data_IF_809415747807
#
_entry.id   IF_809415747807
#
_cell.length_a   1.000
_cell.length_b   1.000
_cell.length_c   1.000
_cell.angle_alpha   90.00
_cell.angle_beta   90.00
_cell.angle_gamma   90.00
#
_symmetry.space_group_name_H-M   'P 1'
#
loop_
_entity.id
_entity.type
_entity.pdbx_description
1 polymer ?
#
# COMPACT_ATOMS: atom_id res chain seq x y z
N UNK A 1 2.28 31.49 -8.22
CA UNK A 1 3.22 31.81 -8.72
C UNK A 1 3.84 31.39 -10.75
N UNK A 2 3.98 32.26 -11.84
CA UNK A 2 3.86 32.25 -12.99
C UNK A 2 4.57 30.87 -13.79
N UNK A 3 4.40 30.44 -14.71
CA UNK A 3 4.91 29.58 -15.44
C UNK A 3 6.19 30.61 -15.86
N UNK A 4 7.04 29.55 -16.59
CA UNK A 4 8.27 29.63 -17.49
C UNK A 4 8.60 28.85 -18.66
N UNK A 5 8.64 28.99 -19.38
CA UNK A 5 9.21 28.72 -20.62
C UNK A 5 10.84 28.18 -20.81
N UNK A 6 11.12 27.00 -21.06
CA UNK A 6 12.52 27.00 -22.06
C UNK A 6 12.47 25.99 -23.02
N UNK A 7 12.23 26.17 -24.25
CA UNK A 7 12.11 24.61 -24.92
C UNK A 7 13.85 25.20 -25.58
N UNK A 8 15.18 23.78 -25.76
CA UNK A 8 16.20 24.16 -26.47
C UNK A 8 16.09 22.80 -27.41
N UNK A 9 15.45 22.88 -28.12
CA UNK A 9 15.51 21.94 -29.48
C UNK A 9 16.27 22.64 -30.18
N UNK A 10 17.79 22.04 -30.45
CA UNK A 10 18.57 22.30 -31.68
C UNK A 10 19.08 21.36 -32.30
N UNK A 11 18.59 21.31 -33.27
CA UNK A 11 18.65 20.22 -34.76
C UNK A 11 20.30 20.63 -34.98
N UNK A 12 21.38 19.81 -35.12
CA UNK A 12 22.45 20.16 -36.14
C UNK A 12 22.39 19.13 -37.39
N UNK A 13 21.62 19.20 -38.41
CA UNK A 13 21.94 18.83 -39.85
C UNK A 13 22.82 19.78 -40.39
N UNK A 14 24.21 19.12 -40.64
CA UNK A 14 25.11 19.53 -41.71
C UNK A 14 25.19 18.41 -42.69
N UNK A 15 24.79 19.59 -43.52
CA UNK A 15 24.58 19.20 -45.13
C UNK A 15 26.22 18.75 -45.60
N UNK A 16 26.79 18.37 -46.52
CA UNK A 16 27.58 18.36 -47.07
C UNK A 16 27.47 18.17 -48.48
N UNK A 17 27.25 19.29 -49.56
CA UNK A 17 27.10 19.40 -50.56
C UNK A 17 28.48 18.91 -51.60
N UNK A 18 28.55 18.18 -52.35
CA UNK A 18 28.30 18.18 -54.30
C UNK A 18 29.76 19.38 -55.02
N UNK A 19 29.83 18.54 -56.24
CA UNK A 19 30.44 19.55 -56.98
C UNK A 19 32.21 19.73 -56.94
N UNK A 20 33.13 19.14 -57.45
CA UNK A 20 33.16 18.87 -58.88
C UNK A 20 34.10 19.68 -59.81
N UNK A 21 34.91 19.01 -60.63
CA UNK A 21 35.91 19.40 -61.85
C UNK A 21 37.21 18.42 -61.95
N UNK A 22 36.65 17.65 -63.22
CA UNK A 22 38.03 17.33 -64.06
C UNK A 22 38.20 18.56 -65.30
N UNK A 23 39.50 18.78 -65.66
CA UNK A 23 39.39 19.09 -66.86
C UNK A 23 39.88 18.06 -67.64
N UNK A 24 39.73 18.00 -69.17
CA UNK A 24 40.32 17.24 -69.91
C UNK A 24 41.68 18.06 -70.27
N UNK A 25 42.39 16.95 -70.97
CA UNK A 25 43.07 17.11 -72.14
C UNK A 25 44.04 18.39 -72.82
N UNK A 26 45.57 18.34 -72.36
CA UNK A 26 46.24 18.61 -73.67
C UNK A 26 47.73 17.41 -73.62
N UNK A 27 47.78 17.29 -75.04
CA UNK A 27 48.98 16.83 -75.30
C UNK A 27 49.94 17.56 -76.03
N UNK A 28 51.05 17.35 -75.57
CA UNK A 28 52.40 18.13 -75.82
C UNK A 28 53.70 17.33 -75.98
N UNK A 29 53.96 17.42 -77.60
CA UNK A 29 55.11 16.76 -78.57
C UNK A 29 56.48 16.81 -77.50
N UNK A 30 57.45 15.76 -77.96
CA UNK A 30 58.33 16.02 -77.83
C UNK A 30 59.70 16.95 -77.91
N UNK A 31 60.58 17.56 -77.03
CA UNK A 31 61.80 17.50 -78.26
C UNK A 31 63.19 17.00 -77.14
N UNK A 32 63.54 16.32 -77.91
CA UNK A 32 65.21 15.48 -77.06
C UNK A 32 66.21 16.11 -77.16
N UNK A 33 66.85 16.40 -75.56
CA UNK A 33 68.22 16.58 -76.17
C UNK A 33 69.35 16.37 -75.37
N UNK A 34 70.09 15.40 -75.77
CA UNK A 34 70.86 14.15 -75.87
C UNK A 34 72.32 14.44 -74.61
N UNK A 35 72.17 14.01 -73.85
CA UNK A 35 73.42 12.92 -73.47
C UNK A 35 74.82 13.81 -72.45
N UNK A 36 74.64 13.20 -71.35
CA UNK A 36 75.65 13.96 -70.41
C UNK A 36 75.11 13.40 -69.07
N UNK A 37 75.47 11.87 -68.81
CA UNK A 37 75.61 11.02 -67.53
C UNK A 37 74.38 10.78 -67.10
N UNK A 38 74.02 9.72 -66.36
CA UNK A 38 72.50 9.64 -65.97
C UNK A 38 72.39 10.28 -64.51
N UNK A 39 71.14 11.00 -65.10
CA UNK A 39 70.13 11.28 -63.85
C UNK A 39 70.13 11.14 -62.43
N UNK A 40 71.43 11.57 -62.27
CA UNK A 40 71.47 11.67 -60.38
C UNK A 40 70.31 11.91 -59.86
N UNK A 41 69.82 13.42 -60.14
CA UNK A 41 68.84 13.77 -59.71
C UNK A 41 67.02 13.47 -59.70
N UNK A 42 66.98 12.60 -60.57
CA UNK A 42 65.61 11.86 -60.87
C UNK A 42 65.77 10.40 -60.17
N UNK A 43 66.90 10.12 -59.63
CA UNK A 43 67.24 9.10 -58.77
C UNK A 43 67.02 9.62 -57.49
N UNK A 44 67.48 10.83 -56.93
CA UNK A 44 67.66 11.91 -55.65
C UNK A 44 65.57 12.00 -55.08
N UNK A 45 65.07 12.39 -56.51
CA UNK A 45 63.95 12.65 -55.92
C UNK A 45 63.46 11.24 -55.60
N UNK A 46 63.54 10.60 -56.90
CA UNK A 46 62.50 8.93 -56.72
C UNK A 46 62.48 8.19 -55.28
N UNK A 47 64.43 7.97 -54.44
CA UNK A 47 64.60 7.96 -53.35
C UNK A 47 63.92 8.45 -51.99
N UNK A 48 63.67 10.42 -52.06
CA UNK A 48 63.30 11.13 -51.24
C UNK A 48 62.09 11.03 -51.14
N UNK A 49 60.78 10.95 -52.05
CA UNK A 49 59.72 10.27 -52.43
C UNK A 49 59.39 9.35 -51.37
N UNK A 50 60.63 8.02 -51.51
CA UNK A 50 60.32 6.75 -50.78
C UNK A 50 60.46 7.35 -49.68
N UNK A 51 61.56 8.28 -49.43
CA UNK A 51 61.59 8.09 -47.90
C UNK A 51 60.27 8.49 -46.99
N UNK A 52 59.61 9.77 -48.04
CA UNK A 52 58.89 10.61 -47.40
C UNK A 52 57.57 9.76 -47.40
N UNK A 53 57.34 9.22 -48.12
CA UNK A 53 55.91 7.74 -47.92
C UNK A 53 56.37 6.96 -47.17
N UNK A 54 57.55 6.58 -46.99
CA UNK A 54 57.38 5.27 -45.88
C UNK A 54 57.73 6.55 -44.46
N UNK A 55 57.96 7.55 -44.21
CA UNK A 55 57.25 8.28 -43.38
C UNK A 55 56.52 8.61 -43.09
N UNK A 56 55.66 9.06 -44.14
CA UNK A 56 53.88 9.30 -43.87
C UNK A 56 53.32 8.33 -43.11
N UNK A 57 53.66 6.29 -44.09
CA UNK A 57 53.23 5.53 -43.47
C UNK A 57 53.62 5.46 -41.81
N UNK A 58 54.69 5.84 -41.73
CA UNK A 58 55.10 5.10 -40.15
C UNK A 58 54.58 6.47 -39.25
N UNK A 59 54.69 7.40 -39.31
CA UNK A 59 53.66 8.71 -38.97
C UNK A 59 52.06 8.21 -38.53
N UNK A 60 51.37 7.83 -40.06
CA UNK A 60 50.00 7.35 -40.02
C UNK A 60 49.93 5.93 -39.01
N UNK A 61 50.83 4.98 -39.19
CA UNK A 61 50.45 4.15 -38.28
C UNK A 61 50.60 4.26 -36.80
N UNK A 62 51.45 5.34 -36.38
CA UNK A 62 51.67 5.83 -35.37
C UNK A 62 50.68 6.78 -34.65
N UNK A 63 49.93 7.69 -35.40
CA UNK A 63 48.97 8.15 -35.35
C UNK A 63 47.79 7.45 -35.01
N UNK A 64 47.37 6.01 -35.59
CA UNK A 64 46.52 4.90 -35.34
C UNK A 64 45.95 4.44 -33.99
N UNK A 65 48.10 4.15 -33.86
CA UNK A 65 47.94 3.34 -32.91
C UNK A 65 47.76 4.34 -30.87
N UNK A 66 48.08 5.45 -31.64
CA UNK A 66 47.96 6.68 -30.25
C UNK A 66 46.16 7.00 -30.59
N UNK A 67 45.79 6.96 -31.41
CA UNK A 67 43.77 7.16 -31.27
C UNK A 67 43.46 6.17 -30.56
N UNK A 68 43.84 4.82 -30.82
CA UNK A 68 43.15 3.88 -30.10
C UNK A 68 44.02 3.70 -29.08
N UNK A 69 44.85 3.79 -28.60
CA UNK A 69 44.89 4.05 -27.32
C UNK A 69 44.24 5.03 -26.94
N UNK A 70 43.97 5.77 -26.93
CA UNK A 70 43.09 6.94 -26.05
C UNK A 70 42.02 6.48 -26.66
N UNK A 71 41.45 6.20 -27.45
CA UNK A 71 40.07 5.14 -27.31
C UNK A 71 39.52 4.35 -26.36
N UNK A 72 40.97 3.51 -26.30
CA UNK A 72 40.92 2.35 -25.08
C UNK A 72 40.70 2.92 -23.43
N UNK A 73 41.70 3.84 -23.36
CA UNK A 73 41.48 4.69 -22.09
C UNK A 73 40.26 5.41 -21.68
N UNK A 74 40.08 6.09 -22.84
CA UNK A 74 38.16 6.99 -22.45
C UNK A 74 37.21 5.58 -22.27
N UNK A 75 36.84 4.33 -23.11
CA UNK A 75 36.10 3.72 -22.59
C UNK A 75 36.06 3.05 -21.41
N UNK A 76 37.93 2.56 -20.98
CA UNK A 76 38.07 2.11 -19.43
C UNK A 76 37.47 3.48 -18.37
N UNK A 77 37.68 4.34 -18.55
CA UNK A 77 37.53 5.22 -17.32
C UNK A 77 35.99 5.77 -17.48
N UNK A 78 34.94 5.37 -19.10
CA UNK A 78 33.41 5.28 -19.02
C UNK A 78 33.13 4.30 -18.34
N UNK A 79 33.62 3.17 -18.18
CA UNK A 79 33.34 1.67 -17.42
C UNK A 79 33.50 1.72 -16.38
N UNK A 80 34.79 2.50 -15.60
CA UNK A 80 35.26 2.45 -14.32
C UNK A 80 34.23 3.26 -13.68
N UNK A 81 34.08 4.38 -14.43
CA UNK A 81 32.67 5.30 -13.88
C UNK A 81 31.04 4.71 -13.73
N UNK A 82 30.76 4.06 -14.49
CA UNK A 82 29.68 3.10 -14.72
C UNK A 82 29.87 2.19 -13.95
N UNK A 83 30.72 1.75 -13.05
CA UNK A 83 31.30 0.25 -12.23
C UNK A 83 30.30 1.20 -11.20
N UNK A 84 31.28 2.34 -10.45
CA UNK A 84 30.81 2.69 -9.29
C UNK A 84 29.75 3.12 -9.00
N UNK A 85 29.15 4.15 -10.12
CA UNK A 85 27.42 4.72 -10.37
C UNK A 85 26.76 3.28 -10.02
N UNK A 86 26.71 2.31 -10.82
CA UNK A 86 25.72 1.41 -10.71
C UNK A 86 26.19 0.62 -9.03
N UNK A 87 26.96 0.97 -8.28
CA UNK A 87 27.07 0.36 -7.00
C UNK A 87 26.57 1.53 -6.24
N UNK A 88 26.62 2.78 -6.30
CA UNK A 88 26.08 3.85 -5.45
C UNK A 88 24.68 3.95 -5.78
N UNK A 89 23.69 3.32 -7.22
CA UNK A 89 22.66 2.94 -6.95
C UNK A 89 21.88 1.72 -6.38
N UNK A 90 22.50 1.23 -6.18
CA UNK A 90 22.45 -0.40 -5.43
C UNK A 90 22.52 -0.25 -3.63
N UNK A 91 23.56 0.60 -3.70
CA UNK A 91 22.92 1.14 -2.17
C UNK A 91 22.21 1.78 -1.69
N UNK A 92 21.80 2.81 -2.75
CA UNK A 92 20.86 4.14 -2.57
C UNK A 92 19.53 2.83 -2.55
N UNK A 93 19.43 2.03 -3.64
CA UNK A 93 17.97 1.50 -3.63
C UNK A 93 17.70 0.50 -2.01
N UNK A 94 18.78 -0.07 -1.74
CA UNK A 94 19.08 -0.94 -0.42
C UNK A 94 18.38 0.03 0.73
N UNK A 95 18.94 1.07 0.68
CA UNK A 95 18.70 2.27 1.66
C UNK A 95 16.85 2.86 1.43
N UNK A 96 16.66 3.14 0.67
CA UNK A 96 15.22 3.08 0.22
C UNK A 96 14.31 2.14 0.83
N UNK A 97 14.78 0.22 0.32
CA UNK A 97 13.93 -0.83 1.05
C UNK A 97 13.88 -0.48 2.43
N UNK A 98 14.76 -0.40 2.92
CA UNK A 98 15.10 -0.20 4.30
C UNK A 98 14.50 0.80 5.16
N UNK A 99 14.04 1.78 4.72
CA UNK A 99 13.29 2.63 5.02
C UNK A 99 12.18 2.54 5.02
N UNK A 100 11.64 2.47 3.98
CA UNK A 100 10.30 1.48 3.42
C UNK A 100 9.82 0.87 4.53
N UNK A 101 10.66 -0.49 4.81
CA UNK A 101 10.31 -1.49 5.88
C UNK A 101 10.65 -0.89 6.95
N UNK A 102 11.39 0.11 7.71
CA UNK A 102 11.28 0.87 8.71
C UNK A 102 9.93 1.77 9.06
N UNK A 103 9.41 2.13 8.01
CA UNK A 103 8.41 3.39 7.58
C UNK A 103 7.06 2.18 7.78
N UNK A 104 7.11 1.16 7.37
CA UNK A 104 5.86 0.16 7.45
C UNK A 104 5.23 -0.34 8.57
N UNK A 105 6.69 -0.58 9.36
CA UNK A 105 6.39 -1.38 10.70
C UNK A 105 6.18 -0.56 11.84
N UNK A 106 6.63 0.84 11.76
CA UNK A 106 6.15 1.83 12.38
C UNK A 106 4.94 2.47 12.55
N UNK A 107 4.38 2.42 11.10
CA UNK A 107 2.94 2.96 10.98
C UNK A 107 1.93 1.60 11.49
N UNK A 108 2.22 0.03 11.02
CA UNK A 108 2.07 -0.82 11.55
C UNK A 108 1.64 -0.64 13.29
N UNK A 109 2.73 -0.82 13.97
CA UNK A 109 2.46 0.28 15.03
C UNK A 109 1.35 0.58 15.86
N UNK A 110 1.96 1.84 14.97
CA UNK A 110 0.93 3.50 15.46
C UNK A 110 -0.70 3.11 14.84
N UNK A 111 -1.00 1.77 13.95
CA UNK A 111 -2.36 1.96 14.01
C UNK A 111 -3.15 0.25 14.63
N UNK A 112 -1.98 -0.24 14.98
CA UNK A 112 -2.21 -1.43 16.30
C UNK A 112 -2.74 -0.99 17.78
N UNK A 113 -1.79 0.21 17.96
CA UNK A 113 -1.81 1.36 19.15
C UNK A 113 -3.48 1.59 19.08
N UNK A 114 -3.62 2.64 18.35
CA UNK A 114 -4.84 3.55 17.97
C UNK A 114 -5.80 2.70 17.67
N UNK A 115 -6.23 1.12 17.23
CA UNK A 115 -7.22 0.50 17.36
C UNK A 115 -7.15 -0.18 18.62
N UNK A 116 -6.37 -0.52 19.41
CA UNK A 116 -6.60 -0.95 20.39
C UNK A 116 -7.20 0.22 21.90
N UNK A 117 -6.01 1.98 22.12
CA UNK A 117 -6.81 2.77 22.66
C UNK A 117 -8.32 2.63 21.82
N UNK A 118 -8.66 3.10 20.66
CA UNK A 118 -9.86 3.42 20.49
C UNK A 118 -11.17 1.77 21.03
N UNK A 119 -10.61 0.67 20.90
CA UNK A 119 -11.30 -0.73 21.71
C UNK A 119 -11.76 0.22 22.99
N UNK A 120 -10.81 0.11 23.41
CA UNK A 120 -10.45 -0.30 24.76
C UNK A 120 -11.45 1.44 25.13
N UNK A 121 -11.47 2.28 24.86
CA UNK A 121 -12.58 3.93 24.67
C UNK A 121 -13.78 3.50 24.56
N UNK A 122 -13.84 2.42 23.61
CA UNK A 122 -15.68 2.44 23.35
C UNK A 122 -16.23 1.40 24.50
N UNK A 123 -15.01 0.59 24.92
CA UNK A 123 -15.80 -0.39 25.87
C UNK A 123 -15.98 0.24 27.50
N UNK A 124 -15.32 1.13 27.64
CA UNK A 124 -15.38 2.26 28.39
C UNK A 124 -16.27 2.84 28.33
N UNK A 125 -16.77 3.21 27.57
CA UNK A 125 -18.19 4.56 27.08
C UNK A 125 -19.26 3.08 27.26
N UNK A 126 -19.43 2.46 26.92
CA UNK A 126 -20.28 1.07 27.29
C UNK A 126 -20.53 0.75 28.68
N UNK A 127 -19.80 0.59 29.07
CA UNK A 127 -19.79 0.22 30.55
C UNK A 127 -20.32 1.86 31.52
N UNK A 128 -20.00 2.63 30.90
CA UNK A 128 -20.68 4.38 31.78
C UNK A 128 -22.09 3.89 31.59
N UNK A 129 -22.53 3.80 30.15
CA UNK A 129 -23.75 3.79 29.97
C UNK A 129 -24.39 2.77 30.59
N UNK A 130 -24.43 1.29 30.65
CA UNK A 130 -24.50 0.46 31.21
C UNK A 130 -25.13 0.86 32.69
N UNK A 131 -23.86 1.31 33.03
CA UNK A 131 -24.14 1.45 34.60
C UNK A 131 -25.42 3.06 34.69
N UNK A 132 -25.29 4.15 33.83
CA UNK A 132 -26.56 4.73 33.65
C UNK A 132 -27.82 3.80 33.76
N UNK A 133 -28.00 3.87 32.65
CA UNK A 133 -29.29 2.55 32.41
C UNK A 133 -29.85 1.62 33.27
N UNK A 134 -28.57 0.86 34.18
CA UNK A 134 -28.91 -0.06 35.40
C UNK A 134 -29.26 1.03 36.56
N UNK A 135 -28.98 2.43 36.31
CA UNK A 135 -29.70 3.42 37.67
C UNK A 135 -30.64 3.86 37.09
N UNK A 136 -30.93 3.85 35.76
CA UNK A 136 -32.73 4.67 35.54
C UNK A 136 -33.24 3.52 35.76
N UNK A 137 -33.44 2.16 35.62
CA UNK A 137 -33.98 1.03 36.07
C UNK A 137 -34.44 0.58 37.38
N UNK A 138 -32.89 0.66 37.70
CA UNK A 138 -33.44 0.79 39.34
C UNK A 138 -34.46 1.72 40.20
N UNK A 139 -34.53 3.13 39.77
CA UNK A 139 -35.46 4.27 39.97
C UNK A 139 -36.96 3.94 39.22
N UNK A 140 -36.59 3.53 38.11
CA UNK A 140 -38.16 2.77 37.30
C UNK A 140 -39.16 1.93 38.13
N UNK A 141 -38.15 0.54 38.52
CA UNK A 141 -38.85 -0.60 39.51
C UNK A 141 -38.85 0.44 41.27
N UNK A 142 -38.33 1.26 41.65
CA UNK A 142 -38.33 1.90 42.75
C UNK A 142 -39.96 2.65 42.86
N UNK A 143 -40.08 2.99 42.13
CA UNK A 143 -41.18 4.41 41.67
C UNK A 143 -42.26 3.43 41.62
N UNK A 144 -42.46 2.07 40.73
CA UNK A 144 -43.51 1.36 40.65
C UNK A 144 -43.52 0.61 42.08
N UNK A 145 -42.90 0.01 42.76
CA UNK A 145 -42.92 -0.21 43.95
C UNK A 145 -43.55 0.59 44.97
N UNK A 146 -43.01 1.78 44.88
CA UNK A 146 -43.32 2.76 46.30
C UNK A 146 -45.18 2.72 45.98
N UNK A 147 -45.38 3.31 44.02
CA UNK A 147 -46.75 3.21 43.86
C UNK A 147 -47.60 1.69 43.97
N UNK A 148 -47.27 1.03 44.13
CA UNK A 148 -47.92 -0.53 44.48
C UNK A 148 -48.05 -0.30 46.27
N UNK A 149 -46.81 -0.24 46.61
CA UNK A 149 -46.72 0.14 48.16
C UNK A 149 -48.03 1.04 48.63
N UNK A 150 -48.14 2.56 47.92
CA UNK A 150 -49.28 3.57 48.47
C UNK A 150 -50.44 2.48 47.93
N UNK A 151 -50.82 2.25 46.78
CA UNK A 151 -52.01 1.56 46.79
C UNK A 151 -52.79 0.27 47.55
N UNK A 152 -51.57 -0.36 48.32
CA UNK A 152 -51.77 -1.25 49.04
C UNK A 152 -52.38 -0.81 50.55
N UNK A 153 -51.48 0.40 51.01
CA UNK A 153 -51.91 0.75 52.07
C UNK A 153 -53.16 1.71 52.04
N UNK A 154 -53.76 2.12 50.99
CA UNK A 154 -55.20 3.07 50.76
C UNK A 154 -55.97 1.62 50.90
N UNK A 155 -55.69 0.57 50.34
CA UNK A 155 -56.67 -0.72 50.15
C UNK A 155 -57.10 -1.15 51.49
N UNK A 156 -56.12 -0.88 52.71
CA UNK A 156 -56.41 -1.92 53.56
C UNK A 156 -56.67 -0.81 54.26
N UNK A 157 -56.60 0.64 54.30
CA UNK A 157 -56.99 1.81 55.26
C UNK A 157 -58.96 1.66 54.54
N UNK A 158 -58.93 1.40 53.37
CA UNK A 158 -60.22 1.27 52.97
C UNK A 158 -61.07 0.14 53.45
N UNK A 159 -60.49 -0.90 53.50
CA UNK A 159 -61.11 -2.02 54.26
C UNK A 159 -61.57 -2.05 55.87
N UNK A 160 -60.38 -1.14 56.32
CA UNK A 160 -60.28 -0.90 58.26
C UNK A 160 -61.55 -0.17 57.93
N UNK A 161 -61.92 1.06 57.31
CA UNK A 161 -63.15 1.74 57.20
C UNK A 161 -64.39 1.10 57.05
N UNK A 162 -64.51 0.07 56.15
CA UNK A 162 -65.68 -0.65 55.49
C UNK A 162 -66.10 -1.23 57.31
N UNK A 163 -64.76 -2.03 57.51
CA UNK A 163 -65.34 -2.88 59.08
C UNK A 163 -66.04 -2.22 60.34
N UNK A 164 -65.57 -0.75 60.21
CA UNK A 164 -66.23 -0.04 61.43
C UNK A 164 -67.46 0.43 60.80
N UNK A 165 -68.00 0.38 59.16
CA UNK A 165 -69.56 0.75 58.59
C UNK A 165 -70.42 -0.27 59.18
N UNK A 166 -71.44 0.23 60.21
CA UNK A 166 -72.90 -0.45 60.28
C UNK A 166 -74.00 -0.14 59.95
N UNK A 167 -73.74 0.28 59.10
CA UNK A 167 -74.99 1.36 57.88
C UNK A 167 -75.06 0.63 56.73
N UNK A 168 -75.65 -0.05 56.32
CA UNK A 168 -75.70 -0.78 54.77
C UNK A 168 -75.87 0.29 53.55
N UNK A 169 -76.37 1.67 53.66
CA UNK A 169 -76.39 2.23 52.94
C UNK A 169 -74.90 2.99 52.45
N UNK A 170 -74.11 3.57 53.79
CA UNK A 170 -72.91 3.99 54.43
C UNK A 170 -72.36 2.92 53.49
N UNK A 171 -72.11 1.48 53.89
CA UNK A 171 -71.34 0.50 53.06
C UNK A 171 -71.31 0.61 51.58
N UNK A 172 -72.65 0.93 50.92
CA UNK A 172 -72.59 0.76 49.64
C UNK A 172 -72.19 2.02 49.08
N UNK A 173 -72.55 3.24 49.39
CA UNK A 173 -71.32 4.35 49.15
C UNK A 173 -70.13 4.01 49.53
N UNK A 174 -69.18 3.85 50.63
CA UNK A 174 -68.06 3.37 50.16
C UNK A 174 -67.34 2.58 49.58
N UNK A 175 -68.52 1.41 49.05
CA UNK A 175 -67.76 0.33 48.14
C UNK A 175 -67.68 1.12 46.72
N UNK A 176 -68.49 2.36 46.23
CA UNK A 176 -68.33 3.20 45.15
C UNK A 176 -66.99 3.82 45.35
N UNK A 177 -66.27 4.28 46.51
CA UNK A 177 -64.41 4.45 46.42
C UNK A 177 -63.79 3.85 46.70
N UNK A 178 -63.73 2.93 46.24
CA UNK A 178 -62.42 1.99 46.54
C UNK A 178 -61.27 2.60 45.42
N UNK A 179 -60.26 2.09 46.51
CA UNK A 179 -59.42 3.04 45.73
C UNK A 179 -58.57 1.91 44.14
N UNK A 180 -58.41 2.50 43.14
CA UNK A 180 -57.96 2.37 42.06
C UNK A 180 -56.59 1.79 41.90
N UNK A 181 -55.93 0.47 41.04
CA UNK A 181 -54.82 0.34 41.09
C UNK A 181 -54.03 1.32 40.06
N UNK A 182 -52.73 1.78 40.44
CA UNK A 182 -52.40 2.50 39.47
C UNK A 182 -51.99 2.31 38.26
N UNK A 183 -52.02 3.10 37.19
CA UNK A 183 -51.60 2.94 35.87
C UNK A 183 -49.83 2.58 35.59
N UNK A 184 -49.27 1.59 35.67
CA UNK A 184 -47.67 1.19 35.93
C UNK A 184 -46.72 1.90 34.47
N UNK A 185 -47.50 1.92 33.90
CA UNK A 185 -46.92 2.35 32.17
C UNK A 185 -46.78 4.05 32.13
N UNK A 186 -47.46 5.11 33.55
CA UNK A 186 -47.64 6.26 33.52
C UNK A 186 -46.47 6.41 34.47
N UNK A 187 -45.75 5.42 35.26
CA UNK A 187 -44.83 5.25 36.20
C UNK A 187 -43.52 5.26 35.84
N UNK A 188 -43.24 6.21 34.83
CA UNK A 188 -41.80 6.19 34.04
C UNK A 188 -41.35 7.31 34.35
N UNK A 189 -39.60 6.99 33.85
CA UNK A 189 -38.66 8.11 34.30
C UNK A 189 -39.15 9.86 33.74
N UNK A 190 -40.02 9.97 32.75
CA UNK A 190 -40.67 11.43 33.11
C UNK A 190 -41.61 11.73 34.20
N UNK A 191 -42.13 10.84 35.08
CA UNK A 191 -42.84 11.19 36.07
C UNK A 191 -42.36 11.83 37.60
N UNK A 192 -40.95 11.75 37.64
CA UNK A 192 -39.97 12.05 38.62
C UNK A 192 -40.06 13.09 38.66
N UNK A 193 -39.67 13.86 37.41
CA UNK A 193 -39.78 15.35 36.80
C UNK A 193 -40.66 16.22 36.99
N UNK A 194 -42.18 16.07 37.16
CA UNK A 194 -43.89 16.56 37.32
C UNK A 194 -43.82 17.08 39.21
N UNK A 195 -43.37 16.37 39.66
CA UNK A 195 -43.50 16.52 41.71
C UNK A 195 -43.14 18.55 41.66
N UNK A 196 -42.58 18.77 41.07
CA UNK A 196 -42.00 20.28 42.29
C UNK A 196 -42.37 21.41 40.41
N UNK A 197 -43.65 21.96 40.51
CA UNK A 197 -43.72 23.45 40.43
C UNK A 197 -43.05 24.46 41.18
N UNK A 198 -42.19 24.77 40.35
CA UNK A 198 -41.38 26.02 41.54
C UNK A 198 -40.20 26.39 40.25
N UNK A 199 -40.29 27.29 39.51
CA UNK A 199 -40.01 28.77 38.94
C UNK A 199 -38.40 28.32 38.14
N UNK A 200 -38.33 28.90 37.28
CA UNK A 200 -37.16 29.58 36.84
C UNK A 200 -36.05 29.69 36.48
N UNK A 201 -35.65 29.40 35.47
CA UNK A 201 -34.07 30.16 34.84
C UNK A 201 -34.05 29.46 33.26
N UNK A 202 -33.87 30.06 31.94
CA UNK A 202 -33.23 30.59 31.01
C UNK A 202 -32.35 30.75 31.22
N UNK A 203 -30.82 29.93 30.91
CA UNK A 203 -30.11 30.26 29.71
C UNK A 203 -29.76 30.12 28.57
N UNK A 204 -29.63 30.38 27.38
CA UNK A 204 -29.25 30.61 26.44
C UNK A 204 -28.37 29.89 25.65
N UNK A 205 -28.37 29.89 24.80
CA UNK A 205 -27.94 29.56 23.45
C UNK A 205 -26.10 29.86 23.28
N UNK A 206 -25.30 29.41 22.79
CA UNK A 206 -23.69 29.67 22.34
C UNK A 206 -24.72 29.61 20.84
N UNK A 207 -24.36 30.42 19.79
CA UNK A 207 -24.22 30.29 18.39
C UNK A 207 -22.78 29.69 17.86
N UNK A 208 -22.75 29.25 16.80
CA UNK A 208 -21.93 28.78 15.84
C UNK A 208 -20.29 29.09 16.43
N UNK A 209 -19.79 28.10 16.04
CA UNK A 209 -18.67 28.13 15.55
C UNK A 209 -18.74 27.25 14.14
N UNK A 210 -18.35 27.77 13.08
CA UNK A 210 -18.14 27.17 11.75
C UNK A 210 -17.13 26.66 11.26
N UNK A 211 -17.30 25.86 10.02
CA UNK A 211 -15.53 25.67 9.33
C UNK A 211 -15.24 23.98 9.39
N UNK A 212 -15.03 23.42 8.82
CA UNK A 212 -14.88 23.02 7.35
C UNK A 212 -14.90 21.83 6.49
N UNK A 213 -15.19 21.51 5.20
CA UNK A 213 -14.76 20.99 4.56
C UNK A 213 -14.87 19.12 4.63
N UNK A 214 -14.91 17.86 4.16
CA UNK A 214 -15.19 17.83 2.60
C UNK A 214 -15.10 16.70 2.06
N UNK A 215 -16.16 16.16 1.41
CA UNK A 215 -15.91 15.13 0.74
C UNK A 215 -16.21 13.69 0.88
N UNK A 216 -17.26 13.73 -0.12
CA UNK A 216 -18.44 12.35 -0.65
C UNK A 216 -17.12 11.31 -0.90
N UNK A 217 -18.00 9.85 -1.45
CA UNK A 217 -18.22 8.94 -0.83
C UNK A 217 -17.24 7.79 -1.44
N UNK A 218 -17.15 6.80 0.00
CA UNK A 218 -16.33 5.44 0.31
C UNK A 218 -17.47 4.63 -0.91
N UNK A 219 -17.05 4.19 -2.36
CA UNK A 219 -15.86 2.94 -2.78
C UNK A 219 -15.97 1.60 -2.15
N UNK A 220 -16.94 1.24 -3.53
CA UNK A 220 -16.24 -0.10 -4.20
C UNK A 220 -16.22 -1.47 -3.23
N UNK A 221 -17.45 -2.09 -2.82
CA UNK A 221 -16.83 -3.64 -2.73
C UNK A 221 -15.76 -3.75 -3.13
N UNK A 222 -14.88 -4.59 -1.86
CA UNK A 222 -14.00 -5.84 -1.83
C UNK A 222 -14.41 -6.74 -2.31
N UNK A 223 -13.97 -7.50 -3.05
CA UNK A 223 -14.08 -8.59 -3.63
C UNK A 223 -13.79 -9.79 -2.53
N UNK A 224 -14.54 -10.94 -2.66
CA UNK A 224 -14.41 -11.95 -1.59
C UNK A 224 -13.61 -12.87 -2.55
N UNK A 225 -11.93 -13.14 -2.60
CA UNK A 225 -11.61 -13.62 -2.64
C UNK A 225 -11.33 -14.88 -2.06
N UNK A 226 -12.47 -16.07 -2.26
CA UNK A 226 -12.43 -17.23 -1.95
C UNK A 226 -12.05 -18.35 -2.89
N UNK A 227 -10.58 -19.40 -2.46
CA UNK A 227 -9.96 -20.30 -2.99
C UNK A 227 -11.09 -21.41 -3.64
N UNK A 228 -11.94 -21.38 -4.74
CA UNK A 228 -12.52 -22.67 -4.73
C UNK A 228 -11.39 -23.65 -5.16
N UNK A 229 -11.42 -24.93 -4.51
CA UNK A 229 -11.10 -26.23 -4.75
C UNK A 229 -11.75 -26.82 -6.27
N UNK A 230 -11.17 -26.99 -7.20
CA UNK A 230 -11.09 -27.56 -8.24
C UNK A 230 -10.68 -29.33 -8.30
N UNK A 231 -12.30 -30.06 -7.86
CA UNK A 231 -12.13 -31.10 -8.42
C UNK A 231 -12.12 -31.39 -9.74
N UNK A 232 -11.18 -32.21 -10.21
CA UNK A 232 -11.28 -32.64 -11.38
C UNK A 232 -11.07 -34.26 -11.61
N UNK A 233 -12.20 -35.00 -11.59
CA UNK A 233 -12.69 -36.33 -11.34
C UNK A 233 -12.09 -36.69 -13.11
N UNK A 234 -11.15 -37.24 -13.03
CA UNK A 234 -10.75 -38.49 -14.33
C UNK A 234 -10.76 -39.54 -14.14
N UNK A 235 -12.41 -40.18 -14.51
CA UNK A 235 -12.32 -41.68 -14.52
C UNK A 235 -11.47 -42.22 -15.91
N UNK A 236 -10.65 -43.27 -16.01
CA UNK A 236 -10.13 -44.02 -16.84
C UNK A 236 -10.68 -45.22 -16.50
N UNK A 237 -10.70 -45.98 -16.77
CA UNK A 237 -10.81 -47.20 -16.45
C UNK A 237 -9.86 -48.47 -16.44
N UNK A 238 -9.14 -49.18 -16.75
CA UNK A 238 -8.32 -50.33 -16.67
C UNK A 238 -9.28 -51.62 -17.07
N UNK A 239 -8.96 -52.13 -18.90
CA UNK A 239 -9.26 -53.08 -18.98
C UNK A 239 -8.01 -53.74 -19.79
N UNK A 240 -7.62 -55.20 -19.63
CA UNK A 240 -6.68 -56.70 -19.76
C UNK A 240 -5.23 -55.95 -19.69
N UNK A 241 -4.57 -56.99 -19.59
CA UNK A 241 -4.31 -58.61 -20.02
C UNK A 241 -3.70 -59.31 -19.14
N UNK A 242 -4.23 -60.35 -19.18
CA UNK A 242 -3.50 -61.42 -18.06
C UNK A 242 -1.99 -62.09 -18.43
N UNK A 243 -1.37 -63.02 -17.34
CA UNK A 243 -0.70 -64.01 -17.55
C UNK A 243 1.02 -64.20 -17.72
N UNK A 244 2.01 -64.20 -16.98
CA UNK A 244 2.89 -65.38 -16.56
C UNK A 244 3.87 -65.52 -15.76
N UNK A 245 4.11 -66.07 -14.75
CA UNK A 245 4.34 -66.61 -14.23
C UNK A 245 5.77 -66.92 -14.67
N UNK A 246 7.16 -66.34 -13.75
CA UNK A 246 8.28 -67.25 -13.31
C UNK A 246 9.03 -66.86 -12.36
N UNK A 247 9.38 -67.86 -11.19
CA UNK A 247 10.25 -67.39 -9.96
C UNK A 247 12.07 -66.87 -10.39
N UNK A 248 12.25 -66.63 -9.70
CA UNK A 248 13.84 -66.29 -9.40
C UNK A 248 14.06 -65.67 -7.66
N UNK A 249 14.39 -67.13 -7.27
CA UNK A 249 14.83 -67.29 -5.90
C UNK A 249 16.12 -66.49 -5.94
N UNK A 250 16.78 -65.83 -5.65
CA UNK A 250 18.17 -65.30 -5.38
C UNK A 250 18.05 -64.78 -3.48
N UNK A 251 19.47 -65.11 -3.28
CA UNK A 251 19.47 -65.19 -1.21
C UNK A 251 20.44 -63.75 -1.35
N UNK A 252 20.08 -63.06 -0.27
CA UNK A 252 20.75 -61.97 0.38
C UNK A 252 22.09 -62.63 1.30
N UNK A 253 23.27 -62.30 0.55
CA UNK A 253 24.73 -62.21 1.67
C UNK A 253 25.17 -61.28 2.31
N UNK A 254 24.92 -61.37 4.02
CA UNK A 254 25.60 -60.39 4.78
C UNK A 254 26.78 -60.39 4.97
N UNK A 255 27.50 -59.55 4.23
CA UNK A 255 29.00 -59.00 4.62
C UNK A 255 29.21 -58.29 6.01
N UNK A 256 29.10 -58.98 7.36
CA UNK A 256 30.28 -59.03 8.20
C UNK A 256 31.18 -57.59 8.33
N UNK A 257 31.66 -56.85 8.63
CA UNK A 257 32.53 -55.83 8.73
C UNK A 257 32.71 -55.59 10.11
N UNK A 258 32.81 -56.19 11.18
CA UNK A 258 33.60 -55.49 12.42
C UNK A 258 35.16 -55.40 12.51
N UNK A 259 36.05 -54.47 12.72
CA UNK A 259 37.53 -53.99 13.40
C UNK A 259 37.17 -52.98 13.68
N UNK A 260 37.05 -52.16 14.64
CA UNK A 260 38.07 -52.38 15.56
C UNK A 260 39.94 -51.83 15.67
N UNK A 261 39.92 -51.14 16.37
CA UNK A 261 40.98 -50.72 17.48
C UNK A 261 41.44 -49.43 17.16
#
# INVERSE_FOLDING_TARGET
>A
MSPRDEQAETDVATSFSSNGSDPDGLSSESDSFASGKPDDGTTFLADLVKAMQSTAAAEQARSTELTEQRRQAHVDAIRAREAIEAEDLRELAKDDVKGIDSWSDGEIKRIKLERERRIAARREQLHLRLEEHRTVVAREVEAVEAAVATYRTETEQFFRRLEWETDPVAIARQAGTRPVFPVLELIGPDDVLSGTDGSDATPDAPAAIAEAESDAPDAVAVADDQPVEASEDAEATPSDESATSSADDRPVDPVIGVMIA
#
